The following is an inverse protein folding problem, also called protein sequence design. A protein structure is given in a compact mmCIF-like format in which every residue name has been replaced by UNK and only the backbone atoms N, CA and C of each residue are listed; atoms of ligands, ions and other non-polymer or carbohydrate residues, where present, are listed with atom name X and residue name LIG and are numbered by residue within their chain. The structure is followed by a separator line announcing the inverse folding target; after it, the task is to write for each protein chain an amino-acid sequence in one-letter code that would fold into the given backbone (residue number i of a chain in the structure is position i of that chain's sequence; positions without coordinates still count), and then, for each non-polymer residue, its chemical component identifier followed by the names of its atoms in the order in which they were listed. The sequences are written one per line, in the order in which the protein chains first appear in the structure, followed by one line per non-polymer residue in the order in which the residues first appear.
data_IF_419419474744
#
_entry.id   IF_419419474744
#
_cell.length_a   1.000
_cell.length_b   1.000
_cell.length_c   1.000
_cell.angle_alpha   90.00
_cell.angle_beta   90.00
_cell.angle_gamma   90.00
#
_symmetry.space_group_name_H-M   'P 1'
#
loop_
_entity.id
_entity.type
_entity.pdbx_description
1 polymer ?
#
# COMPACT_ATOMS: atom_id res chain seq x y z
N UNK A 1 26.44 -40.61 -27.54
CA UNK A 1 26.29 -39.19 -27.58
C UNK A 1 27.73 -38.56 -26.20
N UNK A 2 28.50 -37.98 -26.71
CA UNK A 2 29.20 -37.22 -25.88
C UNK A 2 28.58 -36.04 -25.49
N UNK A 3 28.24 -36.07 -24.60
CA UNK A 3 27.53 -34.64 -23.50
C UNK A 3 28.84 -33.92 -23.28
N UNK A 4 28.85 -32.88 -23.84
CA UNK A 4 30.26 -32.04 -24.55
C UNK A 4 29.93 -31.16 -23.24
N UNK A 5 30.34 -31.07 -22.00
CA UNK A 5 30.46 -30.73 -20.63
C UNK A 5 30.95 -29.19 -20.52
N UNK A 6 32.03 -28.80 -21.73
CA UNK A 6 32.26 -27.55 -22.20
C UNK A 6 31.26 -26.42 -22.29
N UNK A 7 30.09 -27.17 -22.98
CA UNK A 7 29.28 -26.40 -23.00
C UNK A 7 28.15 -25.82 -22.28
N UNK A 8 27.59 -26.70 -20.95
CA UNK A 8 27.46 -26.51 -19.61
C UNK A 8 28.47 -25.45 -18.59
N UNK A 9 30.28 -25.77 -19.03
CA UNK A 9 30.70 -25.00 -18.12
C UNK A 9 30.18 -23.35 -18.48
N UNK A 10 30.18 -23.18 -20.01
CA UNK A 10 30.26 -22.06 -20.41
C UNK A 10 28.36 -21.39 -20.35
N UNK A 11 28.09 -22.04 -20.67
CA UNK A 11 26.56 -21.67 -20.37
C UNK A 11 25.59 -21.44 -18.87
N UNK A 12 26.41 -22.48 -17.51
CA UNK A 12 25.87 -21.95 -16.49
C UNK A 12 26.34 -20.31 -15.76
N UNK A 13 27.34 -20.15 -15.95
CA UNK A 13 27.29 -18.46 -15.44
C UNK A 13 27.10 -16.90 -16.60
N UNK A 14 26.81 -17.53 -17.61
CA UNK A 14 25.71 -17.13 -18.78
C UNK A 14 24.76 -16.31 -17.83
N UNK A 15 24.22 -18.07 -18.06
CA UNK A 15 22.24 -18.22 -17.19
C UNK A 15 22.37 -17.52 -16.20
N UNK A 16 22.95 -17.75 -15.41
CA UNK A 16 23.73 -17.03 -13.68
C UNK A 16 23.51 -15.14 -13.87
N UNK A 17 24.86 -14.92 -14.86
CA UNK A 17 24.68 -13.39 -14.95
C UNK A 17 23.35 -12.92 -15.37
N UNK A 18 22.35 -13.24 -16.29
CA UNK A 18 21.49 -12.92 -16.39
C UNK A 18 20.58 -12.84 -15.61
N UNK A 19 19.96 -13.97 -14.83
CA UNK A 19 19.33 -13.65 -14.33
C UNK A 19 19.53 -12.95 -12.83
N UNK A 20 20.81 -12.74 -12.34
CA UNK A 20 21.51 -11.92 -11.61
C UNK A 20 21.24 -10.15 -12.19
N UNK A 21 21.46 -10.19 -13.26
CA UNK A 21 21.56 -8.89 -13.73
C UNK A 21 19.56 -8.98 -13.60
N UNK A 22 18.96 -9.54 -14.30
CA UNK A 22 17.43 -9.37 -14.61
C UNK A 22 17.44 -9.07 -13.10
N UNK A 23 16.86 -9.97 -12.01
CA UNK A 23 16.77 -9.49 -10.53
C UNK A 23 17.19 -8.54 -9.66
N UNK A 24 18.63 -8.01 -10.48
CA UNK A 24 18.79 -6.62 -10.06
C UNK A 24 17.99 -5.82 -10.67
N UNK A 25 17.35 -5.46 -12.03
CA UNK A 25 16.14 -4.49 -12.61
C UNK A 25 14.64 -4.77 -11.81
N UNK A 26 14.83 -6.60 -11.18
CA UNK A 26 13.39 -6.54 -10.28
C UNK A 26 13.27 -5.81 -9.38
N UNK A 27 13.78 -5.99 -8.69
CA UNK A 27 14.37 -5.70 -7.23
C UNK A 27 13.58 -3.90 -7.55
N UNK A 28 14.39 -3.07 -8.62
CA UNK A 28 13.83 -1.88 -8.58
C UNK A 28 11.90 -1.29 -8.81
N UNK A 29 11.34 -2.75 -9.36
CA UNK A 29 9.79 -3.22 -9.87
C UNK A 29 9.20 -3.04 -8.87
N UNK A 30 9.31 -4.31 -7.75
CA UNK A 30 9.06 -4.50 -6.58
C UNK A 30 9.11 -3.48 -5.60
N UNK A 31 10.26 -2.60 -6.03
CA UNK A 31 9.82 -1.20 -4.73
C UNK A 31 9.71 -0.35 -5.45
N UNK A 32 8.85 0.14 -6.35
CA UNK A 32 8.16 1.36 -6.93
C UNK A 32 6.75 1.58 -6.82
N UNK A 33 6.12 0.33 -6.61
CA UNK A 33 4.68 -0.29 -6.37
C UNK A 33 4.42 0.25 -4.76
N UNK A 34 5.65 0.04 -3.55
CA UNK A 34 4.96 0.32 -2.22
C UNK A 34 5.08 1.95 -1.20
N UNK A 35 5.49 2.53 -2.07
CA UNK A 35 6.15 3.97 -1.68
C UNK A 35 5.69 4.98 -1.36
N UNK A 36 4.45 5.46 -1.90
CA UNK A 36 3.80 6.49 -2.38
C UNK A 36 2.82 6.75 -1.47
N UNK A 37 2.00 6.03 -0.37
CA UNK A 37 1.11 5.88 0.50
C UNK A 37 1.47 6.12 1.87
N UNK A 38 3.04 5.42 2.08
CA UNK A 38 3.35 5.90 3.27
C UNK A 38 3.68 7.45 3.40
N UNK A 39 4.03 8.59 2.77
CA UNK A 39 4.45 9.67 3.08
C UNK A 39 3.08 10.50 3.51
N UNK A 40 1.97 10.39 2.62
CA UNK A 40 0.73 10.99 3.06
C UNK A 40 0.60 10.46 4.22
N UNK A 41 0.22 9.52 4.44
CA UNK A 41 -0.45 8.95 5.66
C UNK A 41 0.30 8.82 7.03
N UNK A 42 1.94 9.35 6.95
CA UNK A 42 2.65 9.77 7.65
C UNK A 42 2.49 11.17 8.22
N UNK A 43 1.65 11.94 6.60
CA UNK A 43 1.66 13.55 7.50
C UNK A 43 0.47 13.69 7.86
N UNK A 44 -0.78 12.99 7.83
CA UNK A 44 -1.80 12.58 8.79
C UNK A 44 -1.80 12.27 10.21
N UNK A 45 -0.52 11.31 10.09
CA UNK A 45 -0.72 11.33 11.38
C UNK A 45 0.34 12.26 12.25
N UNK A 46 1.20 12.46 11.38
CA UNK A 46 2.30 14.12 12.21
C UNK A 46 0.83 14.88 12.75
N UNK A 47 0.08 15.60 11.79
CA UNK A 47 -1.23 16.14 12.27
C UNK A 47 -1.62 15.67 13.71
N UNK A 48 -2.09 14.63 13.78
CA UNK A 48 -2.63 13.99 15.17
C UNK A 48 -1.60 14.30 15.94
N UNK A 49 -0.99 13.73 16.18
CA UNK A 49 0.22 13.73 16.93
C UNK A 49 0.69 15.05 18.08
N UNK A 50 0.44 16.15 16.87
CA UNK A 50 0.36 17.49 17.23
C UNK A 50 -0.93 18.37 17.40
N UNK A 51 -2.27 17.40 17.63
CA UNK A 51 -3.36 17.68 17.85
C UNK A 51 -4.33 18.73 17.07
N UNK A 52 -3.64 18.25 15.85
CA UNK A 52 -4.00 19.19 14.63
C UNK A 52 -5.33 18.76 13.79
N UNK A 53 -5.93 18.14 14.78
CA UNK A 53 -7.28 17.13 13.96
C UNK A 53 -7.77 17.59 12.60
N UNK A 54 -7.81 19.13 12.27
CA UNK A 54 -8.91 19.46 10.70
C UNK A 54 -7.39 19.00 9.89
N UNK A 55 -6.56 19.43 10.06
CA UNK A 55 -5.59 19.41 9.52
C UNK A 55 -4.96 17.81 8.81
N UNK A 56 -5.05 16.74 9.96
CA UNK A 56 -5.02 15.30 9.95
C UNK A 56 -5.96 15.24 8.14
N UNK A 57 -7.06 15.28 8.70
CA UNK A 57 -8.52 14.91 7.71
C UNK A 57 -8.05 15.43 6.45
N UNK A 58 -7.73 16.45 6.30
CA UNK A 58 -7.05 17.58 5.01
C UNK A 58 -5.96 16.44 4.31
N UNK A 59 -5.26 16.59 4.76
CA UNK A 59 -3.81 15.76 4.64
C UNK A 59 -4.38 13.93 4.38
N UNK A 60 -5.37 13.04 4.89
CA UNK A 60 -5.95 12.11 4.67
C UNK A 60 -6.85 12.07 3.60
N UNK A 61 -8.06 13.05 3.38
CA UNK A 61 -8.18 13.35 1.99
C UNK A 61 -7.43 13.38 1.07
N UNK A 62 -6.79 13.95 0.98
CA UNK A 62 -5.72 14.12 -0.09
C UNK A 62 -4.59 12.91 -0.34
N UNK A 63 -4.34 11.92 0.51
CA UNK A 63 -4.25 11.00 0.66
C UNK A 63 -5.05 9.64 -0.16
N UNK A 64 -5.76 9.72 0.07
CA UNK A 64 -7.23 8.48 -0.19
C UNK A 64 -6.90 9.26 -1.77
N UNK A 65 -7.43 10.51 -2.12
CA UNK A 65 -7.22 10.90 -3.10
C UNK A 65 -6.24 10.39 -4.19
N UNK A 66 -5.21 10.29 -3.47
CA UNK A 66 -3.91 10.09 -4.69
C UNK A 66 -3.96 8.67 -4.48
N UNK A 67 -4.34 7.76 -3.96
CA UNK A 67 -4.23 6.44 -3.46
C UNK A 67 -5.63 5.76 -3.41
N UNK A 68 -6.20 5.37 -3.70
CA UNK A 68 -7.55 5.49 -3.65
C UNK A 68 -8.05 3.86 -3.48
N UNK A 69 -7.03 2.92 -2.88
CA UNK A 69 -6.78 1.01 -3.23
C UNK A 69 -6.54 1.13 -1.85
N UNK A 70 -5.76 1.74 -1.11
CA UNK A 70 -5.38 1.98 0.04
C UNK A 70 -6.18 1.40 1.43
N UNK A 71 -6.63 0.33 2.00
CA UNK A 71 -7.89 0.51 2.62
C UNK A 71 -7.42 1.17 4.24
N UNK A 72 -5.75 1.11 4.49
CA UNK A 72 -5.50 1.40 5.97
C UNK A 72 -5.58 3.23 5.66
N UNK A 73 -5.91 3.75 4.33
CA UNK A 73 -6.26 5.41 4.54
C UNK A 73 -7.51 5.49 4.73
N UNK A 74 -8.52 4.78 4.54
CA UNK A 74 -10.07 5.06 4.79
C UNK A 74 -10.15 4.71 5.91
N UNK A 75 -9.48 3.54 6.16
CA UNK A 75 -9.63 3.09 8.21
C UNK A 75 -8.91 4.62 8.81
N UNK A 76 -8.12 5.00 8.75
CA UNK A 76 -7.40 6.47 9.30
C UNK A 76 -8.53 7.74 9.47
N UNK A 77 -9.18 7.72 8.10
CA UNK A 77 -9.91 9.11 7.83
C UNK A 77 -11.46 8.55 8.76
N UNK A 78 -11.52 7.40 8.40
CA UNK A 78 -13.12 6.95 9.07
C UNK A 78 -12.63 6.93 10.84
N UNK A 79 -11.69 6.86 11.20
CA UNK A 79 -11.29 7.07 12.87
C UNK A 79 -11.36 8.18 13.16
N UNK A 80 -11.12 9.02 12.50
CA UNK A 80 -10.89 10.42 12.15
C UNK A 80 -12.39 11.08 12.75
N UNK A 81 -13.15 10.62 11.54
CA UNK A 81 -14.56 11.28 11.70
C UNK A 81 -15.14 11.07 13.09
N UNK A 82 -15.29 9.78 13.63
CA UNK A 82 -14.98 9.13 14.39
C UNK A 82 -14.87 9.90 15.52
N UNK A 83 -13.72 10.26 16.01
CA UNK A 83 -13.21 10.87 17.09
C UNK A 83 -13.82 12.76 16.91
N UNK A 84 -14.10 12.85 15.88
CA UNK A 84 -15.20 14.40 15.90
C UNK A 84 -16.17 14.48 16.03
N UNK A 85 -17.14 12.76 16.29
CA UNK A 85 -18.43 13.34 15.64
C UNK A 85 -19.03 13.15 14.68
N UNK A 86 -18.42 13.27 13.81
CA UNK A 86 -18.58 12.94 12.36
C UNK A 86 -19.06 12.03 12.21
N UNK A 87 -19.82 10.61 12.62
CA UNK A 87 -20.14 9.73 12.57
C UNK A 87 -20.98 8.84 11.21
N UNK A 88 -21.72 10.11 10.86
CA UNK A 88 -22.58 9.68 9.38
C UNK A 88 -21.60 10.01 8.32
N UNK A 89 -19.91 10.57 8.71
CA UNK A 89 -18.80 11.20 8.16
C UNK A 89 -18.05 9.60 7.25
N UNK A 90 -17.95 8.95 9.17
CA UNK A 90 -17.11 8.01 8.98
C UNK A 90 -17.81 6.54 8.41
N UNK A 91 -19.24 6.55 8.56
CA UNK A 91 -20.24 5.49 7.95
C UNK A 91 -19.83 5.13 6.35
N UNK A 92 -20.07 6.44 5.51
CA UNK A 92 -20.08 6.51 4.83
C UNK A 92 -18.68 6.18 3.70
N UNK A 93 -17.62 6.76 4.60
CA UNK A 93 -16.13 6.22 3.90
C UNK A 93 -15.97 4.98 4.40
N UNK A 94 -16.60 3.89 5.02
CA UNK A 94 -16.16 2.52 5.32
C UNK A 94 -17.29 1.66 4.26
N UNK A 95 -18.46 2.37 3.91
CA UNK A 95 -19.33 1.78 2.94
C UNK A 95 -18.80 2.01 1.90
N UNK A 96 -17.93 3.17 1.28
CA UNK A 96 -17.23 3.44 0.35
C UNK A 96 -15.71 2.55 0.20
N UNK A 97 -15.56 1.89 1.24
CA UNK A 97 -14.45 1.19 1.64
C UNK A 97 -14.89 -0.35 0.99
N UNK A 98 -16.20 -0.63 1.37
CA UNK A 98 -16.93 -2.15 1.75
C UNK A 98 -17.17 -2.28 0.52
N UNK A 99 -17.62 -1.45 -0.35
CA UNK A 99 -18.01 -1.75 -1.68
C UNK A 99 -16.94 -2.04 -2.84
N UNK A 100 -16.31 -2.15 -2.74
CA UNK A 100 -14.91 -1.87 -3.61
C UNK A 100 -14.57 -3.70 -3.35
N UNK A 101 -14.56 -4.67 -4.43
CA UNK A 101 -14.69 -5.88 -4.51
C UNK A 101 -13.49 -6.66 -4.20
N UNK A 102 -12.23 -6.14 -4.30
CA UNK A 102 -10.58 -5.84 -4.08
C UNK A 102 -10.07 -6.43 -2.78
N UNK A 103 -11.16 -6.23 -1.58
CA UNK A 103 -10.78 -5.61 -0.43
C UNK A 103 -10.49 -7.00 0.54
N UNK A 104 -8.84 -7.06 0.25
CA UNK A 104 -8.41 -8.21 1.25
C UNK A 104 -9.34 -8.40 2.67
N UNK A 105 -9.22 -10.28 3.04
CA UNK A 105 -10.33 -10.64 3.45
C UNK A 105 -9.98 -10.26 4.97
N UNK A 106 -8.70 -9.54 5.40
CA UNK A 106 -8.25 -8.85 6.48
C UNK A 106 -8.91 -7.62 6.77
N UNK A 107 -9.33 -6.89 5.88
CA UNK A 107 -9.45 -5.76 5.67
C UNK A 107 -10.96 -5.80 5.70
N UNK A 108 -11.76 -6.61 5.25
CA UNK A 108 -13.14 -7.05 5.67
C UNK A 108 -13.52 -6.98 7.16
N UNK A 109 -12.68 -7.78 7.94
CA UNK A 109 -12.72 -8.02 9.26
C UNK A 109 -12.81 -7.08 9.94
N UNK A 110 -11.66 -6.14 9.52
CA UNK A 110 -11.23 -4.60 10.57
C UNK A 110 -12.83 -3.73 10.14
N UNK A 111 -13.22 -3.43 9.24
CA UNK A 111 -14.39 -2.60 8.57
C UNK A 111 -15.70 -2.92 9.23
N UNK A 112 -15.58 -4.33 9.58
CA UNK A 112 -17.00 -4.64 10.08
C UNK A 112 -16.58 -4.13 11.69
N UNK A 113 -15.98 -4.10 12.33
CA UNK A 113 -15.54 -3.92 13.71
C UNK A 113 -15.28 -1.98 13.94
N UNK A 114 -14.71 -1.24 13.19
CA UNK A 114 -14.77 -0.30 13.27
C UNK A 114 -16.13 1.06 12.91
#
# INVERSE_FOLDING_TARGET
MEFDFTWILLGLPIVFALGWLASRLDLRQLRIEDRQAPKAYFRGLNYLLNEQQDQAIDAFIEAVQKDPDTSELHFALGNLFRRRGETERAVRVHEHLLARADLSKGDHERAQHA
#
